data_IF_606999872661
#
_entry.id   IF_606999872661
#
_cell.length_a   1.000
_cell.length_b   1.000
_cell.length_c   1.000
_cell.angle_alpha   90.00
_cell.angle_beta   90.00
_cell.angle_gamma   90.00
#
_symmetry.space_group_name_H-M   'P 1'
#
loop_
_entity.id
_entity.type
_entity.pdbx_description
1 polymer ?
#
# COMPACT_ATOMS: atom_id res chain seq x y z
N UNK A 1 10.93 -22.55 5.78
CA UNK A 1 10.17 -22.13 6.51
C UNK A 1 10.46 -20.63 5.61
N UNK A 2 9.17 -20.09 5.17
CA UNK A 2 9.55 -18.96 4.20
C UNK A 2 9.34 -17.45 4.70
N UNK A 3 10.04 -16.82 5.27
CA UNK A 3 10.10 -15.60 5.64
C UNK A 3 9.55 -14.90 4.38
N UNK A 4 8.26 -14.56 4.48
CA UNK A 4 7.71 -12.66 4.47
C UNK A 4 7.78 -12.10 3.57
N UNK A 5 8.48 -12.62 2.15
CA UNK A 5 8.18 -11.60 0.93
C UNK A 5 6.86 -11.55 0.40
N UNK A 6 5.39 -11.37 0.68
CA UNK A 6 4.79 -10.79 0.58
C UNK A 6 4.86 -9.54 0.77
N UNK A 7 5.72 -8.93 -0.50
CA UNK A 7 5.37 -7.68 -0.72
C UNK A 7 4.26 -6.88 -1.02
N UNK A 8 4.11 -6.35 0.14
CA UNK A 8 2.97 -5.89 0.48
C UNK A 8 2.93 -4.68 1.72
N UNK A 9 4.15 -4.92 2.58
CA UNK A 9 3.69 -4.13 4.04
C UNK A 9 4.80 -3.27 3.70
N UNK A 10 5.14 -2.77 3.21
CA UNK A 10 6.56 -1.80 2.79
C UNK A 10 6.10 -0.13 2.71
N UNK A 11 6.43 0.85 3.42
CA UNK A 11 5.76 2.06 3.33
C UNK A 11 5.29 2.66 1.52
N UNK A 12 6.69 2.08 0.92
CA UNK A 12 6.47 2.48 -0.45
C UNK A 12 5.56 2.00 -1.28
N UNK A 13 5.08 0.38 -0.69
CA UNK A 13 4.02 -0.34 -1.69
C UNK A 13 2.73 0.43 -1.07
N UNK A 14 2.82 0.34 0.21
CA UNK A 14 1.60 0.86 0.78
C UNK A 14 1.28 2.16 0.16
N UNK A 15 1.86 3.58 -0.19
CA UNK A 15 1.55 4.69 -0.47
C UNK A 15 1.42 4.42 -2.56
N UNK A 16 2.24 3.41 -3.12
CA UNK A 16 1.65 2.67 -4.51
C UNK A 16 0.17 2.48 -4.36
N UNK A 17 0.00 2.14 -3.95
CA UNK A 17 -1.56 1.43 -3.68
C UNK A 17 -2.75 2.24 -3.23
N UNK A 18 -1.78 3.42 -2.05
CA UNK A 18 -2.96 4.68 -2.21
C UNK A 18 -2.83 5.65 -3.32
N UNK A 19 -2.54 5.64 -3.91
CA UNK A 19 -2.13 6.57 -5.54
C UNK A 19 -2.61 5.83 -6.54
N UNK A 20 -3.13 4.67 -6.59
CA UNK A 20 -3.63 3.84 -7.59
C UNK A 20 -4.99 4.29 -6.81
N UNK A 21 -5.89 3.92 -5.62
CA UNK A 21 -6.76 4.30 -5.35
C UNK A 21 -7.29 5.46 -5.49
N UNK A 22 -7.22 6.74 -5.33
CA UNK A 22 -6.64 7.85 -5.38
C UNK A 22 -7.07 8.35 -7.11
N UNK A 23 -6.44 8.29 -7.63
CA UNK A 23 -6.74 7.72 -9.19
C UNK A 23 -8.09 7.39 -9.66
N UNK A 24 -8.60 5.81 -8.84
CA UNK A 24 -9.32 5.62 -9.24
C UNK A 24 -10.89 6.23 -8.94
N UNK A 25 -10.66 7.30 -7.84
CA UNK A 25 -11.43 8.37 -7.12
C UNK A 25 -11.57 9.08 -8.21
N UNK A 26 -11.03 9.84 -8.97
CA UNK A 26 -10.99 11.50 -10.31
C UNK A 26 -11.94 10.16 -11.30
N UNK A 27 -11.71 9.15 -11.48
CA UNK A 27 -12.61 8.15 -12.75
C UNK A 27 -14.30 7.85 -11.71
N UNK A 28 -13.64 7.79 -10.75
CA UNK A 28 -15.60 7.14 -10.15
C UNK A 28 -16.42 8.67 -10.07
N UNK A 29 -15.46 9.83 -10.39
CA UNK A 29 -16.23 11.46 -10.45
C UNK A 29 -16.69 11.67 -11.81
N UNK A 30 -15.86 10.92 -12.56
CA UNK A 30 -15.84 11.35 -14.06
C UNK A 30 -16.86 10.23 -14.88
N UNK A 31 -17.48 9.49 -13.69
CA UNK A 31 -18.21 8.24 -14.00
C UNK A 31 -18.11 6.75 -14.85
N UNK A 32 -17.06 6.77 -14.87
CA UNK A 32 -16.35 5.53 -15.32
C UNK A 32 -16.90 4.74 -15.15
N UNK A 33 -16.84 3.42 -15.69
CA UNK A 33 -16.95 1.88 -14.97
C UNK A 33 -15.92 1.00 -14.68
N UNK A 34 -16.28 0.18 -13.63
CA UNK A 34 -15.40 -0.51 -12.72
C UNK A 34 -14.40 -1.41 -13.39
N UNK A 35 -15.26 -1.97 -14.42
CA UNK A 35 -14.14 -2.63 -15.46
C UNK A 35 -13.13 -1.79 -16.39
N UNK A 36 -13.75 -0.64 -16.67
CA UNK A 36 -12.47 0.07 -17.56
C UNK A 36 -11.30 0.03 -16.53
N UNK A 37 -11.52 0.78 -15.54
CA UNK A 37 -10.79 1.56 -14.41
C UNK A 37 -10.15 0.00 -13.98
N UNK A 38 -10.34 -0.85 -13.96
CA UNK A 38 -9.43 -2.10 -13.49
C UNK A 38 -8.65 -2.68 -14.53
N UNK A 39 -9.17 -2.51 -15.46
CA UNK A 39 -7.66 -2.59 -16.91
C UNK A 39 -6.84 -1.74 -17.18
N UNK A 40 -6.94 -0.67 -16.86
CA UNK A 40 -6.15 0.61 -17.19
C UNK A 40 -5.21 0.79 -15.90
N UNK A 41 -5.56 0.73 -14.68
CA UNK A 41 -4.57 0.60 -13.32
C UNK A 41 -4.12 -1.01 -13.10
N UNK A 42 -4.72 -1.69 -14.25
CA UNK A 42 -3.88 -3.65 -14.01
C UNK A 42 -4.42 -4.25 -12.47
N UNK A 43 -5.32 -3.30 -12.05
CA UNK A 43 -5.71 -4.23 -10.64
C UNK A 43 -6.87 -5.19 -11.24
N UNK A 44 -7.32 -6.41 -10.09
CA UNK A 44 -8.32 -6.95 -10.41
C UNK A 44 -9.66 -6.09 -9.90
N UNK A 45 -10.36 -6.59 -11.06
CA UNK A 45 -12.00 -6.06 -10.81
C UNK A 45 -13.00 -5.67 -9.85
N UNK A 46 -12.57 -7.05 -9.32
CA UNK A 46 -13.31 -6.95 -7.78
C UNK A 46 -12.36 -6.02 -6.81
N UNK A 47 -11.57 -5.36 -6.60
CA UNK A 47 -10.84 -4.65 -5.84
C UNK A 47 -11.29 -3.05 -6.30
N UNK A 48 -11.49 -3.02 -7.36
CA UNK A 48 -12.25 -1.50 -7.97
C UNK A 48 -13.47 -1.47 -7.48
N UNK A 49 -14.44 -3.02 -7.41
CA UNK A 49 -15.70 -2.55 -7.23
C UNK A 49 -15.84 -2.31 -5.97
N UNK A 50 -14.91 -2.59 -4.70
CA UNK A 50 -14.60 -2.17 -3.39
C UNK A 50 -14.56 -1.42 -3.25
N UNK A 51 -13.54 -0.18 -3.73
CA UNK A 51 -13.16 1.17 -3.84
C UNK A 51 -13.89 1.56 -4.08
N UNK A 52 -15.00 1.16 -5.30
CA UNK A 52 -16.19 2.32 -5.15
C UNK A 52 -17.57 1.94 -4.78
N UNK A 53 -17.25 1.22 -4.05
CA UNK A 53 -18.55 1.10 -2.81
C UNK A 53 -17.86 1.94 -1.29
N UNK A 54 -16.78 2.06 -1.30
CA UNK A 54 -16.35 2.81 0.00
C UNK A 54 -16.47 4.14 -0.41
N UNK A 55 -16.06 4.76 -1.72
CA UNK A 55 -15.62 6.36 -2.17
C UNK A 55 -17.68 6.19 -2.11
N UNK A 56 -18.25 5.74 -2.87
CA UNK A 56 -20.16 6.23 -2.61
C UNK A 56 -20.48 6.35 -1.07
N UNK A 57 -19.60 6.24 0.07
CA UNK A 57 -19.86 5.86 1.35
C UNK A 57 -19.59 7.45 1.64
N UNK A 58 -18.25 7.08 1.85
CA UNK A 58 -17.41 8.29 1.97
C UNK A 58 -16.42 9.32 1.23
N UNK A 59 -16.58 9.50 -0.28
CA UNK A 59 -15.72 10.27 -0.97
C UNK A 59 -14.27 9.41 -1.13
N UNK A 60 -13.72 10.79 -1.92
CA UNK A 60 -12.25 10.10 -2.07
C UNK A 60 -11.75 10.03 -0.69
N UNK A 61 -12.16 10.92 0.58
CA UNK A 61 -11.49 10.44 1.78
C UNK A 61 -11.24 8.62 2.74
N UNK A 62 -11.97 8.42 1.90
CA UNK A 62 -12.20 6.81 2.37
C UNK A 62 -11.57 6.24 1.69
N UNK A 63 -11.03 6.38 0.58
CA UNK A 63 -9.89 5.72 -0.02
C UNK A 63 -8.63 6.14 -0.10
N UNK A 64 -8.54 6.79 0.99
CA UNK A 64 -6.72 6.88 1.27
C UNK A 64 -6.29 5.98 2.75
N UNK A 65 -5.22 6.06 3.03
CA UNK A 65 -4.35 4.94 3.22
C UNK A 65 -5.12 5.24 5.03
N UNK A 66 -5.02 4.16 5.83
CA UNK A 66 -5.18 4.27 6.98
C UNK A 66 -3.63 4.60 8.18
N UNK A 67 -2.83 4.63 7.00
CA UNK A 67 -1.47 4.39 7.41
C UNK A 67 -1.10 2.89 7.53
N UNK A 68 0.24 2.92 8.22
CA UNK A 68 1.28 1.49 8.43
C UNK A 68 0.36 0.35 9.46
N UNK A 69 0.41 -0.68 8.88
CA UNK A 69 -0.41 -1.66 9.46
C UNK A 69 0.24 -2.20 11.12
N UNK A 70 1.60 -1.63 11.28
CA UNK A 70 2.63 -2.41 12.17
C UNK A 70 3.11 -0.58 12.58
N UNK A 71 3.51 -0.07 13.61
CA UNK A 71 4.61 0.51 14.25
C UNK A 71 5.86 -0.12 14.20
N UNK A 72 7.05 0.23 13.39
CA UNK A 72 8.35 0.15 13.27
C UNK A 72 8.92 0.41 14.87
N UNK A 73 9.39 -1.56 15.46
CA UNK A 73 10.44 -1.56 16.21
C UNK A 73 11.31 -0.57 16.53
N UNK A 74 12.10 -0.61 15.65
CA UNK A 74 13.71 -0.31 15.63
C UNK A 74 13.49 1.07 15.90
N UNK A 75 14.26 2.30 16.08
CA UNK A 75 14.41 3.52 15.76
C UNK A 75 15.78 3.74 14.82
N UNK A 76 15.51 5.08 14.04
CA UNK A 76 16.78 4.99 13.28
C UNK A 76 18.03 4.80 13.44
N UNK A 77 18.68 5.08 15.23
CA UNK A 77 19.49 4.47 15.93
C UNK A 77 19.94 3.14 15.64
N UNK A 78 18.77 2.51 16.13
CA UNK A 78 19.13 1.26 16.94
C UNK A 78 19.09 0.53 15.12
N UNK A 79 18.78 0.90 13.75
CA UNK A 79 18.39 0.44 12.62
C UNK A 79 20.08 0.74 12.11
N UNK A 80 21.09 1.92 12.37
CA UNK A 80 22.23 2.02 12.08
C UNK A 80 22.82 1.24 12.60
N UNK A 81 22.95 0.96 14.46
CA UNK A 81 23.31 -0.07 14.91
C UNK A 81 23.41 -1.74 14.44
N UNK A 82 22.22 -2.24 13.67
CA UNK A 82 21.86 -3.15 13.46
C UNK A 82 23.06 -3.60 12.19
N UNK A 83 22.65 -2.43 11.63
CA UNK A 83 23.52 -2.57 9.97
C UNK A 83 25.00 -3.04 10.04
N UNK A 84 25.72 -2.12 11.30
CA UNK A 84 26.86 -1.87 11.44
C UNK A 84 27.42 -3.56 12.20
N UNK A 85 26.17 -4.19 12.93
CA UNK A 85 26.82 -5.05 13.76
C UNK A 85 26.64 -6.35 12.44
N UNK A 86 25.57 -6.78 12.12
CA UNK A 86 25.36 -7.37 11.03
C UNK A 86 26.47 -7.20 9.80
N UNK A 87 27.12 -6.58 9.56
CA UNK A 87 28.17 -6.30 8.34
C UNK A 87 29.41 -6.72 9.04
N UNK A 88 29.18 -7.10 10.60
CA UNK A 88 31.20 -7.55 11.14
C UNK A 88 30.76 -8.98 10.86
N UNK A 89 29.76 -9.76 10.32
CA UNK A 89 29.21 -11.15 10.10
C UNK A 89 29.57 -11.81 11.70
N UNK A 90 28.75 -13.27 11.25
CA UNK A 90 28.08 -14.22 12.20
C UNK A 90 29.86 -14.66 14.06
N UNK A 91 31.19 -14.32 13.29
CA UNK A 91 32.07 -14.96 13.59
C UNK A 91 32.81 -13.69 14.66
N UNK A 92 32.28 -12.31 14.78
CA UNK A 92 32.34 -11.37 15.53
C UNK A 92 32.39 -11.51 17.20
#
# INVERSE_FOLDING_TARGET
>A
MRYGQRGGYTPAEQERRERLRLQAADWFEDGHGTRQIARELRVHERTVARWRKSWREGGTEALRSKGPVSREKLTPAQWAWLETELNRGPLA
#
